data_IF_780819804554
#
_entry.id   IF_780819804554
#
_cell.length_a   1.000
_cell.length_b   1.000
_cell.length_c   1.000
_cell.angle_alpha   90.00
_cell.angle_beta   90.00
_cell.angle_gamma   90.00
#
_symmetry.space_group_name_H-M   'P 1'
#
loop_
_entity.id
_entity.type
_entity.pdbx_description
1 polymer ?
#
# COMPACT_ATOMS: atom_id res chain seq x y z
N UNK A 1 -29.64 19.71 5.51
CA UNK A 1 -29.55 19.91 6.90
C UNK A 1 -29.61 18.64 7.00
N UNK A 2 -27.93 18.18 7.91
CA UNK A 2 -27.40 16.99 8.22
C UNK A 2 -28.11 15.74 8.72
N UNK A 3 -27.97 14.79 8.38
CA UNK A 3 -27.57 13.66 9.19
C UNK A 3 -27.32 11.87 8.97
N UNK A 4 -26.59 11.20 9.50
CA UNK A 4 -26.13 10.00 9.18
C UNK A 4 -25.65 9.48 8.02
N UNK A 5 -24.61 9.31 7.58
CA UNK A 5 -23.60 8.85 7.99
C UNK A 5 -24.33 7.27 8.22
N UNK A 6 -24.72 6.90 7.34
CA UNK A 6 -25.20 5.07 6.74
C UNK A 6 -23.56 5.39 5.29
N UNK A 7 -23.29 3.85 5.29
CA UNK A 7 -22.12 2.99 4.71
C UNK A 7 -20.94 3.45 5.45
N UNK A 8 -20.77 3.76 6.85
CA UNK A 8 -19.39 3.32 7.61
C UNK A 8 -19.60 1.88 7.82
N UNK A 9 -18.31 1.20 6.65
CA UNK A 9 -17.73 -0.26 6.45
C UNK A 9 -18.54 -1.62 6.03
N UNK A 10 -19.85 -1.51 5.11
CA UNK A 10 -20.54 -3.00 5.45
C UNK A 10 -19.91 -4.03 4.48
N UNK A 11 -19.02 -3.53 3.39
CA UNK A 11 -18.96 -4.48 2.22
C UNK A 11 -17.18 -5.61 1.88
N UNK A 12 -16.38 -4.29 2.73
CA UNK A 12 -15.00 -5.15 2.77
C UNK A 12 -15.10 -6.73 3.38
N UNK A 13 -15.79 -6.72 4.47
CA UNK A 13 -15.67 -8.29 5.34
C UNK A 13 -16.48 -8.88 5.46
N UNK A 14 -17.34 -9.03 4.75
CA UNK A 14 -18.18 -10.17 4.58
C UNK A 14 -18.66 -11.22 3.09
N UNK A 15 -17.22 -11.30 2.56
CA UNK A 15 -17.16 -12.63 2.15
C UNK A 15 -16.97 -14.06 2.94
N UNK A 16 -17.41 -15.19 2.89
CA UNK A 16 -16.91 -16.28 3.10
C UNK A 16 -15.78 -16.62 2.71
N UNK A 17 -15.37 -17.48 4.03
CA UNK A 17 -13.52 -17.42 3.84
C UNK A 17 -13.33 -18.70 2.61
N UNK A 18 -14.23 -19.59 2.58
CA UNK A 18 -13.57 -20.43 1.12
C UNK A 18 -13.12 -20.07 -0.40
N UNK A 19 -13.25 -18.89 -0.93
CA UNK A 19 -13.35 -18.76 -2.29
C UNK A 19 -11.26 -17.72 -1.86
N UNK A 20 -10.43 -18.04 -2.71
CA UNK A 20 -9.38 -17.79 -2.55
C UNK A 20 -9.25 -16.25 -2.89
N UNK A 21 -9.41 -15.13 -2.21
CA UNK A 21 -9.31 -13.83 -2.50
C UNK A 21 -7.67 -13.87 -2.88
N UNK A 22 -7.00 -13.18 -4.10
CA UNK A 22 -6.17 -13.60 -4.58
C UNK A 22 -5.86 -11.87 -3.27
N UNK A 23 -4.21 -12.32 -2.98
CA UNK A 23 -3.55 -11.64 -2.05
C UNK A 23 -3.49 -9.98 -2.06
N UNK A 24 -4.50 -9.31 -0.98
CA UNK A 24 -4.60 -7.64 -1.46
C UNK A 24 -3.04 -7.19 -1.18
N UNK A 25 -2.33 -7.21 -2.36
CA UNK A 25 -0.96 -6.48 -2.27
C UNK A 25 -0.90 -5.07 -1.61
N UNK A 26 -0.69 -5.45 -0.56
CA UNK A 26 -1.27 -4.36 0.78
C UNK A 26 0.33 -2.87 0.29
N UNK A 27 0.46 -1.86 1.51
CA UNK A 27 1.26 -1.35 1.65
C UNK A 27 2.98 -2.44 1.20
N UNK A 28 3.59 -1.43 0.15
CA UNK A 28 4.91 -2.31 -0.70
C UNK A 28 6.08 -1.41 -0.48
N UNK A 29 7.00 -1.93 0.03
CA UNK A 29 8.23 -1.39 -0.30
C UNK A 29 8.98 -2.38 -1.61
N UNK A 30 9.77 -1.57 -2.15
CA UNK A 30 10.82 -2.01 -3.43
C UNK A 30 11.88 -1.44 -3.45
N UNK A 31 13.04 -2.46 -3.59
CA UNK A 31 14.07 -1.93 -3.66
C UNK A 31 15.05 -2.89 -5.07
N UNK A 32 15.20 -2.09 -5.78
CA UNK A 32 16.00 -2.64 -6.88
C UNK A 32 17.35 -1.85 -7.81
N UNK A 33 18.36 -2.56 -8.67
CA UNK A 33 19.04 -2.10 -8.95
C UNK A 33 19.02 -0.74 -10.18
N UNK A 34 19.72 -0.27 -9.68
CA UNK A 34 19.43 1.23 -10.40
C UNK A 34 21.01 1.68 -10.54
N UNK A 35 21.83 1.83 -11.59
CA UNK A 35 22.67 2.44 -12.45
C UNK A 35 22.96 3.40 -12.25
N UNK A 36 21.83 4.67 -12.58
CA UNK A 36 21.47 6.40 -12.15
C UNK A 36 21.34 6.44 -10.87
N UNK A 37 21.68 5.18 -9.68
CA UNK A 37 21.50 5.44 -8.12
C UNK A 37 22.85 5.47 -7.70
N UNK A 38 24.02 6.61 -7.04
CA UNK A 38 25.31 7.09 -6.52
C UNK A 38 25.13 5.40 -5.58
N UNK A 39 24.12 4.79 -5.46
CA UNK A 39 24.40 3.52 -4.36
C UNK A 39 24.05 2.23 -5.20
N UNK A 40 24.09 2.18 -5.99
CA UNK A 40 23.79 1.43 -7.36
C UNK A 40 21.94 0.73 -7.11
N UNK A 41 21.37 1.39 -6.43
CA UNK A 41 20.06 0.68 -5.91
C UNK A 41 18.90 1.99 -5.63
N UNK A 42 18.00 1.71 -6.17
CA UNK A 42 16.97 2.76 -6.08
C UNK A 42 15.42 2.09 -4.84
N UNK A 43 15.02 3.28 -4.52
CA UNK A 43 13.83 2.44 -3.41
C UNK A 43 12.38 2.99 -4.18
N UNK A 44 11.60 2.32 -3.85
CA UNK A 44 10.03 2.76 -4.52
C UNK A 44 9.06 2.02 -3.65
N UNK A 45 7.89 2.87 -3.55
CA UNK A 45 7.07 2.52 -2.64
C UNK A 45 6.00 2.57 -3.46
N UNK A 46 4.99 1.55 -3.30
CA UNK A 46 3.74 1.38 -3.83
C UNK A 46 2.30 0.98 -2.75
N UNK A 47 1.46 1.50 -3.08
CA UNK A 47 0.07 1.52 -2.30
C UNK A 47 -0.44 0.61 -2.89
N UNK A 48 -1.77 -0.26 -3.23
CA UNK A 48 -2.38 -0.87 -3.67
C UNK A 48 -3.09 -2.07 -3.14
N UNK A 49 -4.45 -1.84 -3.85
CA UNK A 49 -5.76 -2.40 -3.57
C UNK A 49 -6.04 -3.56 -4.59
N UNK A 50 -5.74 -4.94 -4.77
CA UNK A 50 -6.52 -5.64 -5.81
C UNK A 50 -7.82 -6.33 -5.64
N UNK A 51 -8.34 -6.43 -6.76
CA UNK A 51 -9.14 -7.19 -6.82
C UNK A 51 -9.66 -7.56 -8.42
N UNK A 52 -10.85 -8.63 -8.06
CA UNK A 52 -11.50 -9.32 -9.33
C UNK A 52 -11.69 -8.42 -10.38
N UNK A 53 -11.69 -8.32 -11.63
CA UNK A 53 -11.37 -7.52 -12.79
C UNK A 53 -12.96 -6.87 -13.18
N UNK A 54 -13.98 -8.11 -12.56
CA UNK A 54 -15.52 -7.28 -12.80
C UNK A 54 -15.20 -6.54 -11.80
N UNK A 55 -15.04 -6.13 -10.70
CA UNK A 55 -15.22 -4.94 -9.71
C UNK A 55 -14.10 -4.10 -9.84
N UNK A 56 -13.61 -3.93 -11.03
CA UNK A 56 -12.96 -2.87 -12.09
C UNK A 56 -13.62 -1.61 -11.52
N UNK A 57 -14.86 -1.24 -11.79
CA UNK A 57 -15.43 0.07 -11.36
C UNK A 57 -15.50 0.22 -10.36
N UNK A 58 -15.58 -0.43 -9.00
CA UNK A 58 -15.35 -0.01 -7.71
C UNK A 58 -14.16 0.81 -7.36
N UNK A 59 -12.82 -0.27 -8.11
CA UNK A 59 -11.58 0.68 -7.47
C UNK A 59 -11.24 2.09 -8.45
N UNK A 60 -12.26 2.15 -9.97
CA UNK A 60 -12.54 3.41 -10.31
C UNK A 60 -13.17 4.55 -9.20
N UNK A 61 -13.49 4.64 -8.76
CA UNK A 61 -14.55 5.02 -7.23
C UNK A 61 -13.56 5.26 -6.54
N UNK A 62 -13.06 4.19 -6.07
CA UNK A 62 -12.00 4.61 -5.14
C UNK A 62 -11.07 5.48 -5.28
N UNK A 63 -10.37 5.31 -6.54
CA UNK A 63 -9.39 6.36 -7.18
C UNK A 63 -10.11 7.77 -7.16
N UNK A 64 -11.40 8.01 -7.91
CA UNK A 64 -12.22 9.15 -7.68
C UNK A 64 -12.28 10.14 -6.30
N UNK A 65 -12.71 9.14 -5.72
CA UNK A 65 -12.73 9.29 -3.92
C UNK A 65 -11.67 9.72 -3.20
N UNK A 66 -10.33 9.32 -3.69
CA UNK A 66 -9.17 9.26 -3.11
C UNK A 66 -8.38 10.45 -3.70
N UNK A 67 -8.82 11.01 -5.16
CA UNK A 67 -8.26 11.70 -5.73
C UNK A 67 -7.12 11.37 -6.31
N UNK A 68 -6.85 10.45 -6.30
CA UNK A 68 -4.93 9.97 -6.71
C UNK A 68 -4.89 8.40 -7.26
N UNK A 69 -3.94 7.86 -8.25
CA UNK A 69 -3.67 6.68 -7.96
C UNK A 69 -3.86 6.22 -9.89
N UNK A 70 -4.20 5.29 -9.96
CA UNK A 70 -4.19 4.74 -11.46
C UNK A 70 -4.72 3.48 -10.83
N UNK A 71 -6.24 2.98 -11.90
CA UNK A 71 -6.14 1.97 -12.06
C UNK A 71 -5.85 0.84 -13.24
N UNK A 72 -5.26 -0.27 -12.68
CA UNK A 72 -4.93 -0.98 -14.63
C UNK A 72 -4.98 -2.60 -14.14
N UNK A 73 -5.64 -2.89 -15.47
CA UNK A 73 -5.53 -4.47 -15.49
C UNK A 73 -4.33 -5.23 -14.85
N UNK A 74 -4.74 -6.40 -14.45
CA UNK A 74 -3.11 -7.19 -14.68
C UNK A 74 -3.16 -7.78 -16.10
N UNK A 75 -1.94 -8.78 -16.11
CA UNK A 75 -1.71 -9.05 -17.92
C UNK A 75 -2.05 -10.68 -17.71
N UNK A 76 -2.56 -11.26 -16.42
CA UNK A 76 -3.70 -12.34 -16.59
C UNK A 76 -5.04 -11.73 -16.49
N UNK A 77 -5.51 -10.70 -17.17
CA UNK A 77 -7.35 -10.51 -16.86
C UNK A 77 -8.13 -11.38 -15.81
N UNK A 78 -7.84 -12.02 -14.86
CA UNK A 78 -8.56 -12.15 -13.79
C UNK A 78 -8.87 -10.90 -12.84
N UNK A 79 -7.75 -9.95 -12.65
CA UNK A 79 -7.53 -9.05 -11.50
C UNK A 79 -7.32 -7.67 -12.03
N UNK A 80 -7.49 -6.79 -11.02
CA UNK A 80 -7.24 -5.42 -11.54
C UNK A 80 -6.61 -5.10 -10.05
N UNK A 81 -5.73 -3.85 -10.08
CA UNK A 81 -5.08 -2.90 -9.49
C UNK A 81 -5.70 -1.98 -9.35
N UNK A 82 -5.92 -0.84 -8.08
CA UNK A 82 -5.55 0.49 -7.78
C UNK A 82 -4.13 0.18 -7.34
N UNK A 83 -3.20 1.82 -8.07
CA UNK A 83 -2.10 1.74 -7.46
C UNK A 83 -1.90 3.41 -7.08
N UNK A 84 -1.08 3.53 -6.36
CA UNK A 84 -0.21 4.88 -5.81
C UNK A 84 1.36 4.52 -5.43
N UNK A 85 2.35 4.86 -6.26
CA UNK A 85 3.17 5.53 -6.58
C UNK A 85 3.88 6.66 -6.07
N UNK A 86 3.37 7.62 -6.80
CA UNK A 86 3.90 8.77 -6.28
C UNK A 86 3.93 9.40 -4.97
N UNK A 87 5.12 9.53 -4.56
CA UNK A 87 5.80 10.20 -3.11
C UNK A 87 4.70 11.67 -2.68
N UNK A 88 3.84 12.28 -3.89
CA UNK A 88 3.34 13.41 -3.61
C UNK A 88 1.50 12.88 -3.30
N UNK A 89 1.36 12.10 -3.61
CA UNK A 89 -0.15 11.39 -3.52
C UNK A 89 0.30 10.60 -2.48
N UNK A 90 1.14 10.06 -2.32
CA UNK A 90 1.00 9.24 -0.98
C UNK A 90 1.77 10.33 0.42
N UNK A 91 2.11 11.27 0.36
CA UNK A 91 2.30 12.22 1.13
C UNK A 91 0.66 12.98 1.56
N UNK A 92 0.08 13.17 0.38
CA UNK A 92 -0.91 14.38 0.33
C UNK A 92 -2.12 13.85 0.39
N UNK A 93 -2.39 12.04 0.23
CA UNK A 93 -3.57 11.61 0.39
C UNK A 93 -4.07 10.55 0.87
N UNK A 94 -2.78 9.32 0.67
CA UNK A 94 -2.88 8.12 1.24
C UNK A 94 -2.59 8.08 2.69
N UNK A 95 -1.49 8.73 3.31
CA UNK A 95 -0.57 8.52 4.43
C UNK A 95 -2.12 9.20 5.44
N UNK A 96 -2.00 10.94 4.71
CA UNK A 96 -3.21 11.31 5.54
C UNK A 96 -4.59 10.78 5.67
N UNK A 97 -5.51 9.99 4.96
CA UNK A 97 -6.42 9.04 4.69
C UNK A 97 -6.50 8.07 5.75
N UNK A 98 -5.10 7.09 6.15
CA UNK A 98 -5.18 5.96 6.87
C UNK A 98 -4.58 6.27 8.18
N UNK A 99 -3.69 7.70 8.45
CA UNK A 99 -4.12 7.89 9.66
C UNK A 99 -4.97 8.32 10.10
N UNK A 100 -6.07 9.43 9.39
CA UNK A 100 -7.64 9.20 10.06
C UNK A 100 -8.12 8.01 10.29
N UNK A 101 -8.42 6.87 9.03
CA UNK A 101 -8.74 5.58 9.07
C UNK A 101 -7.82 4.69 9.42
N UNK A 102 -7.44 4.45 10.16
CA UNK A 102 -6.61 3.06 10.04
C UNK A 102 -7.03 1.73 10.06
N UNK A 103 -6.05 1.07 9.20
CA UNK A 103 -6.19 -0.21 8.82
C UNK A 103 -5.94 -1.01 9.97
N UNK A 104 -7.30 -2.78 10.23
CA UNK A 104 -7.13 -3.36 11.27
C UNK A 104 -6.08 -4.13 10.89
N UNK A 105 -5.81 -5.06 12.12
CA UNK A 105 -5.18 -6.50 12.34
C UNK A 105 -3.73 -6.32 11.62
N UNK A 106 -2.98 -7.36 11.05
CA UNK A 106 -1.79 -7.00 10.42
C UNK A 106 -1.20 -6.34 9.33
N UNK A 107 -2.31 -5.69 8.87
CA UNK A 107 -1.98 -4.76 7.79
C UNK A 107 -2.12 -3.00 8.28
N UNK A 108 -2.13 -3.10 9.42
CA UNK A 108 -1.93 -1.76 10.18
C UNK A 108 -0.23 -1.72 10.50
N UNK A 109 0.41 -3.03 10.76
CA UNK A 109 1.76 -3.41 10.72
C UNK A 109 2.73 -2.92 9.91
N UNK A 110 1.88 -3.39 8.65
CA UNK A 110 2.79 -3.38 6.90
C UNK A 110 2.66 -1.99 6.83
N UNK A 111 1.30 -0.94 7.24
CA UNK A 111 0.99 0.56 6.91
C UNK A 111 2.24 1.63 7.29
N UNK A 112 1.98 0.64 8.58
CA UNK A 112 2.98 1.51 9.83
C UNK A 112 4.63 1.53 8.98
N UNK A 113 4.62 -0.03 8.84
CA UNK A 113 6.62 0.61 8.32
C UNK A 113 6.61 1.26 7.02
N UNK A 114 5.61 0.56 6.40
CA UNK A 114 5.50 1.63 4.93
C UNK A 114 5.51 3.03 5.04
N UNK A 115 5.07 3.42 6.13
CA UNK A 115 5.19 4.94 6.56
C UNK A 115 6.55 5.27 7.22
N UNK A 116 7.24 4.67 7.73
CA UNK A 116 8.88 4.55 8.19
C UNK A 116 9.45 4.59 7.18
N UNK A 117 9.34 3.88 6.34
CA UNK A 117 10.32 3.97 4.56
C UNK A 117 9.62 5.02 4.22
N UNK A 118 8.70 5.44 3.95
CA UNK A 118 8.14 6.89 3.51
C UNK A 118 8.73 8.20 4.48
N UNK A 119 9.07 7.78 5.29
CA UNK A 119 9.60 9.24 5.84
C UNK A 119 11.20 9.02 5.69
N UNK A 120 11.80 8.25 5.27
CA UNK A 120 13.25 8.21 5.42
C UNK A 120 13.54 8.15 3.53
N UNK A 121 12.46 8.12 2.73
CA UNK A 121 12.26 8.24 1.36
C UNK A 121 11.80 10.20 1.34
N UNK A 122 10.94 11.11 2.31
CA UNK A 122 10.68 11.88 2.15
C UNK A 122 11.68 12.96 2.38
N UNK A 123 12.83 12.24 3.96
CA UNK A 123 13.73 13.34 4.00
C UNK A 123 15.38 12.87 3.26
N UNK A 124 14.84 11.78 2.09
CA UNK A 124 15.95 11.61 1.61
C UNK A 124 17.15 10.95 1.39
N UNK A 125 17.15 10.24 2.93
CA UNK A 125 17.89 9.51 3.58
C UNK A 125 18.21 7.73 3.21
N UNK A 126 17.16 7.57 1.97
CA UNK A 126 16.81 6.54 0.98
C UNK A 126 18.55 6.75 0.39
N UNK A 127 19.15 7.55 -0.17
CA UNK A 127 20.35 8.06 -0.70
C UNK A 127 21.83 7.71 0.19
N UNK A 128 21.60 7.56 1.16
CA UNK A 128 22.68 6.99 2.35
C UNK A 128 22.72 5.40 2.35
N UNK A 129 24.08 4.96 2.59
CA UNK A 129 24.01 3.34 3.05
C UNK A 129 23.02 3.00 4.24
N UNK A 130 23.50 4.05 4.79
CA UNK A 130 22.66 3.52 6.34
C UNK A 130 21.32 3.55 6.13
N UNK A 131 20.76 4.19 5.40
CA UNK A 131 19.04 4.52 5.63
C UNK A 131 18.76 3.67 4.54
N UNK A 132 19.37 3.19 3.25
CA UNK A 132 19.20 2.49 2.42
C UNK A 132 19.18 0.90 3.16
N UNK A 133 20.16 0.57 3.99
CA UNK A 133 20.29 -0.42 4.77
C UNK A 133 19.17 -0.72 6.02
N UNK A 134 18.73 0.56 6.77
CA UNK A 134 17.73 0.77 7.36
C UNK A 134 15.85 0.30 6.46
N UNK A 135 16.18 0.97 5.36
CA UNK A 135 15.06 0.29 4.51
C UNK A 135 14.95 -1.13 4.10
N UNK A 136 15.72 -1.69 3.91
CA UNK A 136 16.14 -3.14 3.59
C UNK A 136 15.38 -3.89 4.93
N UNK A 137 16.16 -3.69 5.93
CA UNK A 137 15.56 -4.27 7.32
C UNK A 137 14.46 -4.12 7.89
N UNK A 138 14.08 -2.91 7.46
CA UNK A 138 12.22 -3.05 7.55
C UNK A 138 11.22 -3.71 6.63
N UNK A 139 11.78 -3.71 5.06
CA UNK A 139 11.09 -4.67 4.23
C UNK A 139 11.72 -5.58 4.50
N UNK A 140 12.67 -6.67 4.78
CA UNK A 140 12.29 -7.66 5.36
C UNK A 140 11.01 -8.50 6.37
N UNK A 141 10.72 -7.38 7.63
CA UNK A 141 9.93 -7.68 8.22
C UNK A 141 8.47 -7.48 7.74
N UNK A 142 8.09 -6.98 6.96
CA UNK A 142 6.66 -6.86 5.98
C UNK A 142 6.34 -7.92 5.34
N UNK A 143 4.83 -7.99 5.24
CA UNK A 143 4.06 -9.08 4.79
C UNK A 143 4.48 -10.27 4.83
N UNK A 144 4.95 -11.00 4.01
CA UNK A 144 5.26 -12.69 4.43
C UNK A 144 6.52 -12.96 5.25
N UNK A 145 7.62 -11.59 5.32
CA UNK A 145 8.56 -11.65 6.47
C UNK A 145 8.24 -11.44 7.56
N UNK A 146 6.95 -11.14 7.81
CA UNK A 146 6.62 -10.68 9.60
C UNK A 146 6.43 -12.21 10.40
N UNK A 147 7.66 -12.47 11.43
CA UNK A 147 6.90 -13.57 12.00
C UNK A 147 5.74 -13.14 13.08
N UNK A 148 5.05 -13.95 13.37
CA UNK A 148 3.62 -13.82 14.08
C UNK A 148 4.28 -14.23 15.50
N UNK A 149 4.49 -13.63 16.64
CA UNK A 149 4.50 -14.34 17.98
C UNK A 149 3.45 -14.09 18.49
N UNK A 150 3.00 -15.49 18.11
CA UNK A 150 1.58 -16.15 18.83
C UNK A 150 1.37 -15.56 20.08
N UNK A 151 0.88 -14.41 20.55
CA UNK A 151 0.66 -14.32 22.32
C UNK A 151 -0.48 -14.54 22.32
#
# INVERSE_FOLDING_TARGET
MISRIYWRWVLFFYSPPEEAVPPLKGAQARVYKSVKSKQGFAVQLAFTITQHSRDKELLNVIAQFLECGRVADRSNGGACDFIVNSIKDLKNKIIPFFNKYPLLGTKSLNYQDFVKVFELMDTKKHLTQDGLATIIKIKSGMNTGRIQLDT
#
